data_IF_086719349646
#
_entry.id   IF_086719349646
#
_cell.length_a   1.000
_cell.length_b   1.000
_cell.length_c   1.000
_cell.angle_alpha   90.00
_cell.angle_beta   90.00
_cell.angle_gamma   90.00
#
_symmetry.space_group_name_H-M   'P 1'
#
loop_
_entity.id
_entity.type
_entity.pdbx_description
1 polymer ?
#
# COMPACT_ATOMS: atom_id res chain seq x y z
N UNK A 1 -21.36 31.01 -14.73
CA UNK A 1 -21.43 29.81 -14.03
C UNK A 1 -21.05 28.95 -14.50
N UNK A 2 -20.30 28.53 -15.47
CA UNK A 2 -19.48 27.36 -16.22
C UNK A 2 -17.75 27.12 -15.52
N UNK A 3 -17.30 28.09 -14.51
CA UNK A 3 -16.07 28.34 -14.67
C UNK A 3 -15.79 27.67 -13.14
N UNK A 4 -16.49 27.72 -12.20
CA UNK A 4 -16.19 27.24 -10.93
C UNK A 4 -16.39 26.14 -11.22
N UNK A 5 -16.97 25.46 -11.52
CA UNK A 5 -17.48 23.74 -11.75
C UNK A 5 -16.09 22.66 -12.39
N UNK A 6 -15.47 23.31 -13.20
CA UNK A 6 -13.85 23.12 -13.33
C UNK A 6 -13.07 23.08 -12.70
N UNK A 7 -12.80 23.79 -12.49
CA UNK A 7 -11.88 24.14 -10.70
C UNK A 7 -12.03 22.98 -10.07
N UNK A 8 -13.10 22.62 -9.98
CA UNK A 8 -13.40 21.71 -8.84
C UNK A 8 -13.67 20.64 -8.88
N UNK A 9 -14.14 20.45 -10.16
CA UNK A 9 -13.48 19.04 -10.63
C UNK A 9 -12.54 18.10 -11.32
N UNK A 10 -11.30 19.33 -11.44
CA UNK A 10 -10.07 18.99 -11.19
C UNK A 10 -9.48 19.11 -10.21
N UNK A 11 -9.65 19.71 -9.09
CA UNK A 11 -8.72 19.35 -7.57
C UNK A 11 -9.93 17.69 -7.40
N UNK A 12 -10.87 17.76 -7.60
CA UNK A 12 -11.50 16.17 -6.82
C UNK A 12 -10.92 15.13 -7.19
N UNK A 13 -10.90 15.37 -8.70
CA UNK A 13 -9.68 13.95 -9.80
C UNK A 13 -8.49 13.84 -9.12
N UNK A 14 -7.96 15.25 -9.04
CA UNK A 14 -6.10 14.87 -8.43
C UNK A 14 -6.19 14.79 -7.05
N UNK A 15 -7.11 14.90 -6.24
CA UNK A 15 -7.80 14.28 -4.88
C UNK A 15 -7.42 12.45 -5.08
N UNK A 16 -8.26 12.21 -5.98
CA UNK A 16 -9.01 10.88 -6.14
C UNK A 16 -6.92 9.98 -6.09
N UNK A 17 -6.54 10.51 -7.46
CA UNK A 17 -5.54 10.27 -8.00
C UNK A 17 -4.46 9.90 -6.88
N UNK A 18 -4.27 11.19 -6.12
CA UNK A 18 -3.34 10.67 -4.89
C UNK A 18 -3.52 9.76 -4.01
N UNK A 19 -4.86 10.00 -3.67
CA UNK A 19 -5.43 8.75 -2.33
C UNK A 19 -4.95 7.67 -2.74
N UNK A 20 -5.54 6.64 -4.25
CA UNK A 20 -5.15 5.81 -4.85
C UNK A 20 -4.19 5.51 -5.19
N UNK A 21 -2.82 6.49 -5.41
CA UNK A 21 -1.38 6.18 -5.93
C UNK A 21 -0.95 6.38 -4.73
N UNK A 22 -0.97 6.92 -3.09
CA UNK A 22 -0.38 6.44 -2.38
C UNK A 22 -0.46 5.08 -1.78
N UNK A 23 -1.91 4.86 -1.78
CA UNK A 23 -2.65 3.44 -1.61
C UNK A 23 -1.38 2.14 -1.97
N UNK A 24 -1.37 2.17 -3.61
CA UNK A 24 -0.90 1.68 -4.67
C UNK A 24 0.74 1.75 -4.28
N UNK A 25 1.63 3.19 -4.00
CA UNK A 25 2.69 3.09 -3.70
C UNK A 25 3.42 2.08 -2.53
N UNK A 26 2.37 2.79 -1.26
CA UNK A 26 2.93 1.87 -0.04
C UNK A 26 2.41 0.43 -0.08
N UNK A 27 1.48 0.02 -1.07
CA UNK A 27 1.10 -1.55 -1.05
C UNK A 27 2.65 -1.99 -1.80
N UNK A 28 2.80 -1.39 -2.88
CA UNK A 28 4.36 -1.56 -3.93
C UNK A 28 5.72 -2.09 -3.18
N UNK A 29 5.67 -0.60 -1.88
CA UNK A 29 6.86 -0.96 -0.97
C UNK A 29 6.97 -2.24 -0.19
N UNK A 30 5.97 -2.39 0.18
CA UNK A 30 5.32 -3.48 1.49
C UNK A 30 5.63 -4.81 0.72
N UNK A 31 5.47 -4.86 -0.52
CA UNK A 31 5.86 -6.14 -0.97
C UNK A 31 7.03 -6.49 -1.78
N UNK A 32 7.96 -5.25 -1.85
CA UNK A 32 9.58 -5.28 -2.86
C UNK A 32 10.52 -5.15 -1.66
N UNK A 33 10.01 -4.25 -0.36
CA UNK A 33 11.10 -3.82 0.54
C UNK A 33 10.95 -3.61 2.27
N UNK A 34 9.25 -3.85 2.31
CA UNK A 34 9.29 -3.26 3.27
C UNK A 34 8.79 -2.17 3.79
N UNK A 35 8.03 -1.65 4.48
CA UNK A 35 7.70 -0.30 4.96
C UNK A 35 7.81 0.13 6.26
N UNK A 36 7.92 1.47 6.71
CA UNK A 36 7.98 2.03 8.22
C UNK A 36 6.85 2.84 8.18
N UNK A 37 6.40 2.96 9.62
CA UNK A 37 5.30 3.90 10.36
C UNK A 37 5.79 5.12 9.57
N UNK A 38 6.64 5.66 9.20
CA UNK A 38 7.23 7.09 8.36
C UNK A 38 5.87 7.32 7.08
N UNK A 39 6.15 6.15 5.84
CA UNK A 39 5.37 6.21 4.87
C UNK A 39 3.69 6.11 4.99
N UNK A 40 3.98 5.38 6.02
CA UNK A 40 2.18 5.48 6.81
C UNK A 40 1.81 6.80 7.57
N UNK A 41 2.85 7.37 8.19
CA UNK A 41 2.24 8.67 8.64
C UNK A 41 2.19 10.00 7.70
N UNK A 42 3.06 9.70 6.54
CA UNK A 42 3.14 10.66 5.30
C UNK A 42 1.46 10.60 4.75
N UNK A 43 0.60 9.37 4.46
CA UNK A 43 -0.41 8.90 4.37
C UNK A 43 -1.52 9.09 4.80
N UNK A 44 -1.41 9.61 6.59
CA UNK A 44 -2.06 10.02 7.46
C UNK A 44 -2.55 11.47 7.34
N UNK A 45 -1.06 12.31 7.03
CA UNK A 45 -1.39 13.51 6.32
C UNK A 45 -2.25 14.08 5.44
N UNK A 46 -1.94 13.25 4.42
CA UNK A 46 -2.93 12.98 3.00
C UNK A 46 -4.46 12.92 2.92
N UNK A 47 -4.71 12.01 4.03
CA UNK A 47 -5.92 11.69 4.68
C UNK A 47 -6.95 12.82 5.47
N UNK A 48 -5.86 13.64 6.05
CA UNK A 48 -6.59 14.39 6.91
C UNK A 48 -6.68 16.02 6.23
N UNK A 49 -5.62 16.18 5.00
CA UNK A 49 -5.56 17.67 4.43
C UNK A 49 -6.64 17.23 3.46
N UNK A 50 -7.49 16.37 2.92
CA UNK A 50 -7.90 16.63 1.47
C UNK A 50 -9.40 16.01 2.40
N UNK A 51 -10.51 16.78 1.39
CA UNK A 51 -12.14 17.01 1.57
C UNK A 51 -12.39 15.22 1.03
N UNK A 52 -12.51 14.38 1.94
CA UNK A 52 -12.96 12.83 1.43
C UNK A 52 -14.36 12.56 1.43
N UNK A 53 -15.46 13.69 1.82
CA UNK A 53 -16.59 13.82 1.55
C UNK A 53 -17.38 13.43 0.48
N UNK A 54 -16.62 14.33 -0.89
CA UNK A 54 -16.90 14.25 -2.07
C UNK A 54 -16.21 13.10 -2.90
N UNK A 55 -14.82 12.50 -2.68
CA UNK A 55 -14.40 11.68 -3.55
C UNK A 55 -14.38 10.19 -2.77
N UNK A 56 -15.07 10.09 -1.77
CA UNK A 56 -14.81 8.59 -0.88
C UNK A 56 -15.39 7.42 -1.81
N UNK A 57 -16.57 7.78 -2.27
CA UNK A 57 -17.52 6.68 -3.57
C UNK A 57 -16.25 6.38 -4.69
N UNK A 58 -15.98 7.35 -5.17
CA UNK A 58 -15.30 7.29 -6.08
C UNK A 58 -13.95 6.54 -5.59
N UNK A 59 -12.81 7.19 -4.51
CA UNK A 59 -11.77 5.73 -4.26
C UNK A 59 -11.99 4.52 -4.04
N UNK A 60 -12.97 4.24 -3.31
CA UNK A 60 -13.79 3.01 -2.95
C UNK A 60 -14.07 2.09 -4.24
N UNK A 61 -14.53 2.61 -4.84
CA UNK A 61 -14.72 2.07 -6.40
C UNK A 61 -12.87 1.92 -7.26
N UNK A 62 -12.40 3.01 -7.29
CA UNK A 62 -10.91 2.43 -7.59
C UNK A 62 -10.35 1.81 -7.02
N UNK A 63 -9.93 1.39 -6.15
CA UNK A 63 -9.86 0.55 -5.31
C UNK A 63 -10.38 -1.01 -5.40
N UNK A 64 -11.56 -0.97 -5.21
CA UNK A 64 -12.17 -2.37 -5.71
C UNK A 64 -11.86 -3.06 -7.25
N UNK A 65 -11.83 -2.34 -7.78
CA UNK A 65 -10.92 -2.44 -9.42
C UNK A 65 -9.18 -2.66 -9.99
N UNK A 66 -8.89 -1.80 -8.44
CA UNK A 66 -7.45 -2.45 -8.39
C UNK A 66 -7.14 -3.37 -7.50
N UNK A 67 -8.20 -4.05 -6.89
CA UNK A 67 -8.12 -5.19 -6.22
C UNK A 67 -7.51 -5.00 -4.73
N UNK A 68 -7.03 -3.48 -4.00
CA UNK A 68 -6.98 -2.72 -3.04
C UNK A 68 -7.31 -2.55 -2.49
N UNK A 69 -8.89 -3.22 -2.12
CA UNK A 69 -10.20 -2.89 -1.03
C UNK A 69 -9.25 -3.94 0.17
N UNK A 70 -9.11 -4.92 -0.07
CA UNK A 70 -8.45 -5.49 1.54
C UNK A 70 -7.14 -4.98 2.30
N UNK A 71 -5.67 -4.53 1.15
CA UNK A 71 -5.25 -3.89 2.00
C UNK A 71 -5.46 -2.45 2.28
N UNK A 72 -6.26 -1.59 1.68
CA UNK A 72 -6.76 -0.38 2.21
C UNK A 72 -7.49 -0.47 3.29
N UNK A 73 -7.90 -1.54 3.59
CA UNK A 73 -9.21 -2.00 5.02
C UNK A 73 -7.77 -2.08 6.22
N UNK A 74 -6.80 -2.74 5.60
CA UNK A 74 -5.84 -2.90 6.52
C UNK A 74 -5.41 -1.73 7.27
N UNK A 75 -4.75 -0.75 6.24
CA UNK A 75 -4.36 0.53 6.51
C UNK A 75 -4.74 1.61 7.16
N UNK A 76 -6.28 1.54 6.86
CA UNK A 76 -7.77 2.43 7.68
C UNK A 76 -7.37 1.86 8.95
N UNK A 77 -7.57 0.35 9.33
CA UNK A 77 -7.07 -0.03 10.45
C UNK A 77 -5.51 0.49 11.28
N UNK A 78 -4.62 0.69 10.47
CA UNK A 78 -3.79 1.14 11.42
C UNK A 78 -3.65 2.68 11.57
N UNK A 79 -4.36 3.52 10.92
CA UNK A 79 -4.65 4.90 10.77
C UNK A 79 -5.26 4.96 12.16
N UNK A 80 -6.62 4.11 12.39
CA UNK A 80 -7.29 4.41 13.46
C UNK A 80 -6.97 3.97 14.91
N UNK A 81 -5.98 2.56 14.89
CA UNK A 81 -5.08 2.36 16.27
C UNK A 81 -4.01 3.05 16.24
N UNK A 82 -3.24 2.96 15.43
CA UNK A 82 -1.60 3.52 15.86
C UNK A 82 -1.89 5.39 15.66
N UNK A 83 -2.32 5.81 14.93
CA UNK A 83 -2.41 6.96 14.55
C UNK A 83 -4.01 8.10 15.19
N UNK A 84 -4.45 7.08 15.56
CA UNK A 84 -6.31 7.60 16.68
C UNK A 84 -7.00 8.37 15.45
N UNK A 85 -7.03 8.04 14.05
CA UNK A 85 -7.71 8.76 13.25
C UNK A 85 -9.40 8.62 13.26
N UNK A 86 -10.06 9.25 13.34
CA UNK A 86 -11.24 9.51 13.27
C UNK A 86 -11.99 8.74 12.53
N UNK A 87 -13.17 7.56 12.32
CA UNK A 87 -14.29 6.89 11.69
C UNK A 87 -14.69 8.00 10.07
N UNK A 88 -14.78 8.97 10.52
CA UNK A 88 -15.13 9.60 9.38
C UNK A 88 -14.06 10.45 8.05
N UNK A 89 -13.07 10.53 8.63
CA UNK A 89 -11.48 10.39 7.77
C UNK A 89 -11.14 8.92 6.97
N UNK A 90 -12.09 7.49 7.61
CA UNK A 90 -11.11 6.61 7.09
C UNK A 90 -11.89 6.52 5.71
N UNK A 91 -11.08 6.01 4.96
CA UNK A 91 -11.99 6.08 3.14
C UNK A 91 -12.93 4.71 2.83
N UNK A 92 -12.14 3.52 3.51
CA UNK A 92 -12.92 1.90 3.74
C UNK A 92 -12.88 1.68 5.51
N UNK A 93 -14.18 1.15 5.33
CA UNK A 93 -14.29 0.26 6.60
C UNK A 93 -12.79 -0.30 7.10
N UNK A 94 -12.39 -0.33 8.30
CA UNK A 94 -10.87 -1.33 8.84
C UNK A 94 -10.67 -2.55 8.77
N UNK A 95 -10.20 -3.22 8.69
CA UNK A 95 -10.10 -4.66 8.48
C UNK A 95 -8.81 -5.29 9.64
N UNK A 96 -9.74 -5.18 10.94
CA UNK A 96 -8.99 -5.84 11.75
C UNK A 96 -7.46 -6.84 11.26
N UNK A 97 -8.46 -7.66 10.54
CA UNK A 97 -7.12 -9.22 10.55
C UNK A 97 -6.31 -8.65 9.21
N UNK A 98 -6.27 -7.89 8.65
CA UNK A 98 -5.43 -7.54 7.79
C UNK A 98 -4.64 -6.84 8.34
N UNK A 99 -5.08 -5.54 9.20
CA UNK A 99 -4.29 -4.44 9.37
C UNK A 99 -3.09 -4.61 10.77
N UNK A 100 -4.01 -6.14 11.33
CA UNK A 100 -2.97 -6.65 12.62
C UNK A 100 -1.81 -6.91 11.80
N UNK A 101 -1.52 -7.77 10.24
CA UNK A 101 -0.67 -8.39 10.13
C UNK A 101 -0.09 -7.47 9.34
N UNK A 102 -0.60 -6.52 8.77
CA UNK A 102 0.40 -5.48 7.76
C UNK A 102 1.14 -4.67 9.23
N UNK A 103 0.46 -4.29 9.92
CA UNK A 103 1.43 -3.57 11.64
C UNK A 103 2.41 -4.67 11.73
N UNK A 104 2.07 -5.77 12.30
CA UNK A 104 3.38 -6.92 12.58
C UNK A 104 4.38 -6.54 11.50
N UNK A 105 4.05 -6.93 9.98
CA UNK A 105 5.30 -6.88 9.09
C UNK A 105 5.83 -5.27 9.23
N UNK A 106 5.03 -4.01 9.38
CA UNK A 106 6.30 -2.90 9.40
C UNK A 106 7.06 -2.56 10.90
N UNK A 107 6.37 -3.39 11.73
CA UNK A 107 7.01 -3.03 13.31
C UNK A 107 7.98 -3.69 12.93
N UNK A 108 7.86 -5.69 12.85
CA UNK A 108 9.14 -6.34 12.35
C UNK A 108 10.31 -6.09 11.41
N UNK A 109 9.44 -6.00 10.17
CA UNK A 109 10.89 -5.44 8.95
C UNK A 109 11.64 -4.12 9.11
N UNK A 110 11.02 -2.66 9.81
CA UNK A 110 10.99 -1.40 10.23
C UNK A 110 11.12 -0.75 8.71
N UNK A 111 11.81 0.04 8.86
CA UNK A 111 12.16 0.92 7.10
C UNK A 111 12.78 0.12 6.53
N UNK A 112 12.18 -0.24 5.34
CA UNK A 112 13.38 -0.96 3.97
C UNK A 112 13.54 -2.48 4.03
N UNK A 113 12.91 -3.07 5.83
CA UNK A 113 13.24 -4.54 6.00
C UNK A 113 15.19 -4.31 6.23
N UNK A 114 15.84 -2.98 6.94
CA UNK A 114 16.76 -2.90 7.10
C UNK A 114 17.20 -4.10 8.54
N UNK A 115 16.43 -3.78 9.30
CA UNK A 115 15.90 -4.27 10.44
C UNK A 115 15.14 -6.01 10.94
N UNK A 116 15.18 -6.66 10.10
CA UNK A 116 14.11 -7.65 9.95
C UNK A 116 15.06 -8.88 10.53
N UNK A 117 14.91 -9.05 11.86
CA UNK A 117 15.87 -10.33 12.55
C UNK A 117 15.05 -11.80 12.03
N UNK A 118 13.93 -11.87 11.05
CA UNK A 118 13.29 -12.76 10.28
C UNK A 118 14.27 -13.07 9.15
N UNK A 119 15.24 -12.22 8.54
CA UNK A 119 15.96 -12.72 7.59
C UNK A 119 16.89 -13.28 7.81
N UNK A 120 17.07 -14.69 7.88
CA UNK A 120 18.19 -16.10 7.88
C UNK A 120 19.34 -15.22 6.51
N UNK A 121 18.87 -14.77 5.32
CA UNK A 121 19.94 -14.05 4.24
C UNK A 121 20.69 -13.15 4.34
N UNK A 122 22.01 -13.53 4.36
CA UNK A 122 22.75 -12.22 4.37
C UNK A 122 22.71 -10.98 3.13
N UNK A 123 23.60 -10.16 3.75
CA UNK A 123 23.61 -8.91 2.42
C UNK A 123 24.21 -9.11 1.20
N UNK A 124 24.39 -10.63 0.74
CA UNK A 124 24.92 -11.11 -0.56
C UNK A 124 23.48 -10.34 -1.51
N UNK A 125 23.58 -10.48 -3.10
CA UNK A 125 22.63 -10.32 -3.65
C UNK A 125 22.01 -11.59 -3.86
N UNK A 126 22.21 -13.02 -3.65
CA UNK A 126 21.43 -13.87 -3.73
C UNK A 126 20.57 -13.67 -2.17
N UNK A 127 20.96 -13.37 -0.77
CA UNK A 127 20.36 -13.50 0.18
C UNK A 127 18.95 -12.17 -0.36
N UNK A 128 19.18 -11.14 -0.58
CA UNK A 128 17.77 -10.36 -1.06
C UNK A 128 17.31 -10.56 -2.18
N UNK A 129 17.53 -12.06 -2.94
CA UNK A 129 16.07 -12.26 -3.88
C UNK A 129 15.69 -13.58 -2.70
N UNK A 130 16.93 -14.21 -1.84
CA UNK A 130 15.75 -15.05 -1.26
C UNK A 130 14.94 -14.40 -0.15
N UNK A 131 15.73 -13.60 0.47
CA UNK A 131 14.53 -12.48 2.03
C UNK A 131 13.01 -12.40 0.60
N UNK A 132 13.18 -11.61 -0.96
CA UNK A 132 12.11 -11.34 -0.94
C UNK A 132 10.98 -12.32 -1.42
N UNK A 133 11.34 -13.84 -2.11
CA UNK A 133 10.90 -14.74 -1.88
C UNK A 133 10.07 -15.06 -0.79
N UNK A 134 10.98 -15.20 0.76
CA UNK A 134 10.61 -15.37 2.03
C UNK A 134 9.31 -15.09 2.19
N UNK A 135 9.39 -13.35 2.16
CA UNK A 135 8.14 -11.93 2.30
C UNK A 135 7.29 -12.66 1.25
N UNK A 136 7.75 -12.89 -0.16
CA UNK A 136 6.04 -13.05 -1.09
C UNK A 136 5.38 -14.07 -0.32
N UNK A 137 6.04 -15.40 0.15
CA UNK A 137 5.41 -16.38 0.90
C UNK A 137 4.51 -16.26 1.98
N UNK A 138 5.23 -15.35 2.96
CA UNK A 138 4.27 -14.92 4.06
C UNK A 138 2.66 -14.13 3.75
N UNK A 139 3.12 -12.92 2.67
CA UNK A 139 1.95 -11.93 1.97
C UNK A 139 1.04 -12.63 1.49
N UNK A 140 1.87 -13.66 0.65
CA UNK A 140 0.43 -14.87 -0.29
C UNK A 140 -0.56 -15.07 0.70
N UNK A 141 -0.20 -15.66 1.77
CA UNK A 141 -1.93 -16.06 2.62
C UNK A 141 -2.23 -15.28 2.81
N UNK A 142 -2.14 -13.90 3.19
CA UNK A 142 -3.11 -12.63 2.81
C UNK A 142 -3.73 -11.60 1.73
N UNK A 143 -2.63 -11.77 0.75
CA UNK A 143 -2.56 -11.00 -0.68
C UNK A 143 -1.96 -11.89 -1.81
N UNK A 144 -2.95 -13.00 -2.03
CA UNK A 144 -2.28 -14.22 -2.91
C UNK A 144 -2.34 -13.91 -4.46
N UNK A 145 -2.74 -13.03 -4.83
CA UNK A 145 -3.09 -12.75 -6.47
C UNK A 145 -1.70 -11.47 -6.43
N UNK A 146 -1.43 -10.36 -5.65
CA UNK A 146 -0.39 -9.65 -5.73
C UNK A 146 0.83 -10.50 -5.53
N UNK A 147 1.21 -11.14 -4.48
CA UNK A 147 2.18 -12.29 -4.38
C UNK A 147 2.57 -13.12 -5.31
N UNK A 148 2.00 -13.34 -6.38
CA UNK A 148 1.88 -14.09 -7.58
C UNK A 148 2.45 -13.08 -8.39
N UNK A 149 1.88 -12.05 -8.57
CA UNK A 149 1.52 -10.93 -9.88
C UNK A 149 3.38 -10.43 -9.93
N UNK A 150 4.00 -10.10 -8.95
CA UNK A 150 5.24 -9.95 -8.79
C UNK A 150 6.01 -10.46 -9.41
N UNK A 151 6.22 -11.87 -8.88
CA UNK A 151 7.57 -12.45 -9.45
C UNK A 151 7.32 -12.85 -10.96
N UNK A 152 6.15 -13.04 -11.30
CA UNK A 152 5.39 -13.08 -12.63
C UNK A 152 6.02 -11.65 -13.57
N UNK A 153 5.50 -10.53 -12.96
CA UNK A 153 5.94 -9.43 -13.94
C UNK A 153 7.59 -9.34 -14.04
N UNK A 154 8.72 -9.92 -12.92
CA UNK A 154 10.11 -9.65 -12.97
C UNK A 154 10.99 -10.83 -13.71
N UNK A 155 10.18 -12.05 -13.69
CA UNK A 155 10.54 -12.96 -14.93
C UNK A 155 10.12 -12.15 -16.33
N UNK A 156 8.78 -11.95 -16.61
CA UNK A 156 8.72 -11.47 -17.82
C UNK A 156 9.27 -9.82 -18.15
N UNK A 157 9.53 -9.16 -17.27
CA UNK A 157 10.61 -7.71 -17.43
C UNK A 157 12.57 -8.48 -17.88
N UNK A 158 12.71 -9.46 -16.58
CA UNK A 158 13.94 -9.91 -17.35
C UNK A 158 14.08 -10.45 -18.73
N UNK A 159 13.17 -11.15 -19.23
CA UNK A 159 13.10 -11.74 -20.78
C UNK A 159 12.94 -10.55 -21.78
N UNK A 160 12.09 -9.78 -21.35
CA UNK A 160 11.99 -8.57 -22.02
C UNK A 160 13.16 -7.41 -22.28
N UNK A 161 13.67 -7.23 -21.35
CA UNK A 161 15.05 -6.52 -21.13
C UNK A 161 16.29 -6.94 -22.02
N UNK A 162 16.36 -8.45 -21.75
CA UNK A 162 17.31 -9.32 -22.89
C UNK A 162 17.25 -9.82 -24.09
N UNK A 163 15.87 -9.04 -24.63
CA UNK A 163 15.63 -9.42 -25.78
C UNK A 163 15.68 -7.88 -26.18
N UNK A 164 15.98 -6.94 -26.18
CA UNK A 164 16.38 -5.84 -26.57
C UNK A 164 17.93 -5.59 -26.84
#
# INVERSE_FOLDING_TARGET
>A
MIGLNLSYTNNSFVCIVIQTFQLTHIFSHLMNEGIGLRQLLDYYFVLISDDLSLIRNRVQKELKELGLWKFAGAIMYIMQEVFGMPASRLIVPPNEKYGKFVLNEVLEAGNFGVHDARNPFGRSKLGHNLQRVYRDMRLFRYFPLEALSEPLFRVWHFFWRKSR
#
